data_IF_822681055051
#
_entry.id   IF_822681055051
#
_cell.length_a   1.000
_cell.length_b   1.000
_cell.length_c   1.000
_cell.angle_alpha   90.00
_cell.angle_beta   90.00
_cell.angle_gamma   90.00
#
_symmetry.space_group_name_H-M   'P 1'
#
loop_
_entity.id
_entity.type
_entity.pdbx_description
1 polymer ?
#
# COMPACT_ATOMS: atom_id res chain seq x y z
N UNK A 1 0.78 -20.14 -0.30
CA UNK A 1 -0.26 -19.43 -0.51
C UNK A 1 -1.22 -18.83 0.82
N UNK A 2 -2.08 -19.71 1.93
CA UNK A 2 -3.02 -19.86 2.90
C UNK A 2 -2.24 -19.50 3.97
N UNK A 3 -0.90 -19.76 4.38
CA UNK A 3 -0.10 -19.85 5.55
C UNK A 3 0.23 -18.24 5.38
N UNK A 4 0.76 -17.77 4.19
CA UNK A 4 0.92 -16.05 4.64
C UNK A 4 -0.19 -15.09 4.59
N UNK A 5 -1.63 -15.34 3.74
CA UNK A 5 -2.72 -14.95 4.15
C UNK A 5 -3.09 -14.97 5.87
N UNK A 6 -2.79 -16.15 6.52
CA UNK A 6 -3.25 -16.52 8.17
C UNK A 6 -1.85 -15.55 8.97
N UNK A 7 -0.65 -15.32 8.17
CA UNK A 7 -0.29 -14.33 8.71
C UNK A 7 -0.06 -13.36 9.14
N UNK A 8 -0.61 -12.64 8.24
CA UNK A 8 -1.05 -11.35 7.92
C UNK A 8 -2.37 -10.57 8.44
N UNK A 9 -3.46 -11.72 8.46
CA UNK A 9 -4.66 -11.78 8.55
C UNK A 9 -4.63 -11.97 10.72
N UNK A 10 -3.69 -13.17 11.15
CA UNK A 10 -3.48 -13.56 12.64
C UNK A 10 -2.84 -11.92 13.61
N UNK A 11 -2.01 -11.80 12.90
CA UNK A 11 -1.00 -10.21 13.03
C UNK A 11 -1.95 -8.58 13.06
N UNK A 12 -3.15 -8.75 12.41
CA UNK A 12 -3.97 -7.61 12.08
C UNK A 12 -4.78 -8.21 13.50
N UNK A 13 -5.20 -9.40 13.44
CA UNK A 13 -6.27 -9.89 14.84
C UNK A 13 -5.59 -9.30 15.94
N UNK A 14 -4.49 -9.87 16.02
CA UNK A 14 -3.63 -9.64 17.59
C UNK A 14 -3.30 -8.42 17.88
N UNK A 15 -2.88 -7.67 16.88
CA UNK A 15 -2.08 -6.02 16.96
C UNK A 15 -2.96 -5.26 16.43
N UNK A 16 -3.89 -4.72 15.97
CA UNK A 16 -5.18 -4.32 14.91
C UNK A 16 -4.23 -3.48 13.59
N UNK A 17 -3.22 -4.24 13.66
CA UNK A 17 -1.85 -3.98 12.38
C UNK A 17 -0.79 -5.55 11.65
N UNK A 18 -1.91 -5.70 10.18
CA UNK A 18 -1.25 -7.29 9.82
C UNK A 18 0.28 -6.79 9.23
N UNK A 19 1.26 -7.28 9.74
CA UNK A 19 2.11 -7.35 9.14
C UNK A 19 2.90 -9.10 8.37
N UNK A 20 3.40 -9.00 7.39
CA UNK A 20 3.96 -10.00 6.60
C UNK A 20 4.98 -9.49 5.78
N UNK A 21 6.39 -10.24 6.11
CA UNK A 21 7.28 -9.78 5.52
C UNK A 21 7.43 -10.31 4.37
N UNK A 22 7.12 -11.60 3.86
CA UNK A 22 6.92 -11.90 2.18
C UNK A 22 6.23 -12.36 1.94
N UNK A 23 5.05 -11.23 2.01
CA UNK A 23 3.73 -11.78 1.40
C UNK A 23 3.82 -11.35 -0.10
N UNK A 24 4.35 -10.45 -0.61
CA UNK A 24 4.95 -10.93 -1.90
C UNK A 24 6.33 -11.57 -2.11
N UNK A 25 6.66 -12.67 -3.10
CA UNK A 25 7.73 -12.95 -2.98
C UNK A 25 9.31 -12.45 -3.90
N UNK A 26 9.99 -12.67 -3.62
CA UNK A 26 11.38 -11.92 -4.32
C UNK A 26 11.20 -11.70 -5.84
N UNK A 27 10.97 -12.41 -6.63
CA UNK A 27 10.95 -12.76 -7.49
C UNK A 27 9.96 -11.04 -8.64
N UNK A 28 8.13 -11.40 -8.15
CA UNK A 28 7.08 -10.30 -8.00
C UNK A 28 7.97 -9.11 -7.84
N UNK A 29 8.29 -9.01 -6.53
CA UNK A 29 8.62 -7.79 -6.05
C UNK A 29 9.38 -7.11 -6.86
N UNK A 30 10.62 -7.95 -7.41
CA UNK A 30 12.08 -7.25 -7.92
C UNK A 30 11.06 -6.49 -9.25
N UNK A 31 10.22 -7.27 -10.15
CA UNK A 31 9.74 -7.22 -11.42
C UNK A 31 8.54 -5.81 -11.72
N UNK A 32 7.80 -6.00 -10.14
CA UNK A 32 7.25 -4.93 -9.88
C UNK A 32 7.69 -3.89 -9.40
N UNK A 33 8.81 -3.64 -9.35
CA UNK A 33 9.94 -2.07 -8.34
C UNK A 33 10.45 -2.01 -9.97
N UNK A 34 11.17 -3.17 -10.95
CA UNK A 34 11.44 -2.28 -12.36
C UNK A 34 10.51 -1.61 -12.94
N UNK A 35 8.70 -1.91 -13.08
CA UNK A 35 7.80 -1.29 -14.09
C UNK A 35 7.92 -0.51 -12.95
N UNK A 36 7.54 0.26 -12.37
CA UNK A 36 7.60 1.12 -11.07
C UNK A 36 8.64 2.35 -11.57
N UNK A 37 10.14 1.56 -11.59
CA UNK A 37 10.86 2.84 -12.22
C UNK A 37 11.22 3.09 -13.52
N UNK A 38 10.55 2.35 -14.68
CA UNK A 38 10.57 2.34 -15.91
C UNK A 38 9.08 3.32 -15.95
N UNK A 39 8.16 2.73 -15.10
CA UNK A 39 6.88 4.29 -15.55
C UNK A 39 7.41 5.85 -15.14
N UNK A 40 8.28 5.12 -13.25
CA UNK A 40 8.66 6.97 -13.25
C UNK A 40 10.13 7.69 -14.30
N UNK A 41 10.87 6.98 -14.44
CA UNK A 41 11.68 7.51 -15.84
C UNK A 41 10.97 7.88 -17.42
N UNK A 42 9.91 7.05 -17.81
CA UNK A 42 9.07 8.00 -18.80
C UNK A 42 8.02 9.25 -18.18
N UNK A 43 8.14 9.56 -17.03
CA UNK A 43 7.56 10.47 -16.53
C UNK A 43 5.70 10.15 -16.30
N UNK A 44 5.17 8.87 -16.78
CA UNK A 44 3.97 8.13 -16.69
C UNK A 44 3.32 8.53 -15.17
N UNK A 45 4.22 8.35 -14.12
CA UNK A 45 3.41 8.69 -13.02
C UNK A 45 3.16 10.36 -12.34
N UNK A 46 1.67 10.23 -12.05
CA UNK A 46 1.38 11.52 -11.43
C UNK A 46 1.36 12.26 -10.12
N UNK A 47 1.35 13.29 -10.15
CA UNK A 47 1.84 13.57 -8.49
C UNK A 47 0.04 13.60 -7.62
N UNK A 48 0.50 12.69 -6.45
CA UNK A 48 -0.47 12.13 -5.66
C UNK A 48 -1.54 13.93 -5.58
N UNK A 49 -2.88 13.61 -5.63
CA UNK A 49 -4.20 14.24 -5.27
C UNK A 49 -4.46 15.01 -6.37
N UNK A 50 -6.02 15.27 -6.67
CA UNK A 50 -6.99 15.77 -7.79
C UNK A 50 -7.18 17.15 -7.52
N UNK A 51 -7.47 17.87 -8.54
CA UNK A 51 -7.61 19.38 -8.24
C UNK A 51 -7.13 20.22 -9.12
N UNK A 52 -7.81 22.01 -8.90
CA UNK A 52 -6.76 22.62 -9.75
C UNK A 52 -5.55 23.10 -8.77
N UNK A 53 -4.61 23.93 -9.17
CA UNK A 53 -3.34 24.14 -9.21
C UNK A 53 -3.07 24.81 -7.57
N UNK A 54 -4.64 25.51 -7.10
CA UNK A 54 -4.45 25.71 -5.97
C UNK A 54 -4.42 24.37 -4.95
N UNK A 55 -5.48 23.45 -5.47
CA UNK A 55 -5.90 22.29 -4.31
C UNK A 55 -4.83 21.31 -4.77
N UNK A 56 -4.20 21.27 -6.06
CA UNK A 56 -2.48 20.72 -5.64
C UNK A 56 -1.36 20.90 -4.85
N UNK A 57 -1.57 22.60 -4.64
CA UNK A 57 -0.35 23.00 -4.14
C UNK A 57 -0.68 22.95 -2.44
N UNK A 58 -2.30 22.92 -2.22
CA UNK A 58 -2.24 22.30 -0.62
C UNK A 58 -2.11 20.79 -0.51
N UNK A 59 -2.50 19.73 -1.37
CA UNK A 59 -2.31 18.37 -1.45
C UNK A 59 -0.63 18.43 -1.06
N UNK A 60 0.58 19.04 -1.97
CA UNK A 60 1.40 18.94 -1.59
C UNK A 60 1.89 19.25 -0.32
N UNK A 61 1.21 19.87 0.69
CA UNK A 61 1.58 19.85 2.56
C UNK A 61 1.04 19.22 2.79
N UNK A 62 0.10 17.70 2.36
CA UNK A 62 -0.40 16.56 2.98
C UNK A 62 0.59 15.32 2.18
N UNK A 63 0.67 15.46 1.12
CA UNK A 63 1.17 13.75 0.64
C UNK A 63 2.20 14.77 -0.72
N UNK A 64 3.56 14.15 -0.88
CA UNK A 64 4.43 14.79 -1.65
C UNK A 64 4.68 13.67 -2.76
N UNK A 65 4.27 12.64 -3.09
CA UNK A 65 4.55 11.28 -3.88
C UNK A 65 4.07 11.05 -5.50
N UNK A 66 4.30 10.87 -6.02
CA UNK A 66 3.88 10.38 -7.32
C UNK A 66 3.35 8.95 -7.47
N UNK A 67 2.27 8.69 -7.79
CA UNK A 67 1.06 7.43 -8.08
C UNK A 67 1.00 6.80 -9.57
N UNK A 68 0.74 5.67 -9.74
CA UNK A 68 0.04 5.02 -11.06
C UNK A 68 -0.72 4.18 -10.87
N UNK A 69 -1.86 4.33 -11.31
CA UNK A 69 -3.01 3.33 -10.60
C UNK A 69 -2.57 2.14 -11.57
N UNK A 70 -2.95 1.05 -10.96
CA UNK A 70 -2.92 -0.55 -11.50
C UNK A 70 -4.25 -0.91 -12.11
N UNK A 71 -4.19 -1.11 -13.57
CA UNK A 71 -5.23 -1.52 -14.43
C UNK A 71 -5.13 -2.82 -14.97
N UNK A 72 -6.07 -3.65 -15.00
CA UNK A 72 -5.53 -5.28 -15.60
C UNK A 72 -5.29 -4.73 -17.38
N UNK A 73 -6.38 -3.79 -17.69
CA UNK A 73 -6.25 -2.88 -19.04
C UNK A 73 -4.81 -2.75 -19.60
N UNK A 74 -3.49 -2.28 -19.14
CA UNK A 74 -2.33 -2.19 -19.06
C UNK A 74 -2.06 -3.32 -19.37
N UNK A 75 -2.29 -4.56 -19.38
CA UNK A 75 -1.96 -5.87 -20.29
C UNK A 75 -0.56 -6.11 -19.57
N UNK A 76 -0.78 -5.34 -18.29
CA UNK A 76 1.01 -5.71 -18.05
C UNK A 76 1.41 -7.20 -16.98
N UNK A 77 2.51 -8.15 -16.98
CA UNK A 77 2.02 -9.18 -16.49
C UNK A 77 2.45 -9.55 -15.10
N UNK A 78 3.24 -8.61 -14.49
CA UNK A 78 3.66 -8.82 -12.87
C UNK A 78 2.59 -8.12 -12.24
N UNK A 79 1.71 -6.98 -12.64
CA UNK A 79 0.68 -5.83 -12.30
C UNK A 79 -0.45 -7.08 -12.22
N UNK A 80 -0.53 -7.78 -13.23
CA UNK A 80 -1.74 -8.73 -13.06
C UNK A 80 -1.33 -10.14 -11.94
N UNK A 81 0.12 -10.21 -12.40
CA UNK A 81 0.07 -11.28 -11.46
C UNK A 81 0.07 -11.27 -9.68
N UNK A 82 0.03 -9.71 -9.54
CA UNK A 82 -0.39 -9.07 -8.27
C UNK A 82 -1.38 -8.45 -7.81
N UNK A 83 -2.32 -8.32 -9.10
CA UNK A 83 -3.32 -8.19 -8.79
C UNK A 83 -4.77 -9.84 -8.62
N UNK A 84 -4.14 -10.73 -9.02
CA UNK A 84 -4.45 -11.52 -9.11
C UNK A 84 -3.92 -12.82 -7.57
N UNK A 85 -2.91 -11.86 -6.83
CA UNK A 85 -2.68 -13.12 -5.70
C UNK A 85 -3.91 -11.46 -4.74
N UNK A 86 -3.81 -10.47 -5.12
CA UNK A 86 -4.84 -9.60 -4.30
C UNK A 86 -6.49 -9.93 -4.15
N UNK A 87 -6.21 -10.91 -5.76
CA UNK A 87 -7.99 -11.11 -5.38
C UNK A 87 -8.50 -12.70 -4.90
N UNK A 88 -7.47 -13.26 -5.20
CA UNK A 88 -6.78 -14.38 -3.71
C UNK A 88 -7.54 -14.36 -2.62
N UNK A 89 -6.06 -13.24 -1.65
CA UNK A 89 -6.67 -12.67 -0.47
C UNK A 89 -7.70 -12.26 -0.43
N UNK A 90 -8.37 -11.35 -1.23
CA UNK A 90 -9.74 -10.81 -0.72
C UNK A 90 -10.78 -12.15 -0.02
N UNK A 91 -10.77 -13.18 -1.72
CA UNK A 91 -11.45 -14.27 -1.61
C UNK A 91 -11.33 -15.30 -0.28
N UNK A 92 -10.11 -14.99 0.49
CA UNK A 92 -9.84 -15.74 1.43
C UNK A 92 -10.47 -15.63 2.51
N UNK A 93 -9.96 -13.59 2.73
CA UNK A 93 -10.60 -12.88 3.83
C UNK A 93 -12.15 -12.52 4.06
N UNK A 94 -12.40 -12.55 2.80
CA UNK A 94 -14.00 -12.97 2.81
C UNK A 94 -14.92 -14.32 3.63
N UNK A 95 -14.01 -15.89 3.33
CA UNK A 95 -14.45 -16.34 3.81
C UNK A 95 -13.86 -17.28 5.24
N UNK A 96 -13.25 -16.12 5.41
CA UNK A 96 -12.55 -17.05 7.13
C UNK A 96 -12.76 -15.77 7.76
N UNK A 97 -13.22 -14.28 7.63
CA UNK A 97 -13.58 -13.30 7.81
C UNK A 97 -14.52 -12.52 7.81
N UNK A 98 -15.46 -12.94 7.05
CA UNK A 98 -16.58 -12.73 6.38
C UNK A 98 -16.84 -11.17 5.96
N UNK A 99 -15.44 -10.10 5.88
CA UNK A 99 -16.09 -9.39 5.66
C UNK A 99 -16.68 -8.40 4.60
N UNK A 100 -17.10 -9.09 3.81
CA UNK A 100 -17.88 -8.97 2.61
C UNK A 100 -17.46 -7.73 1.35
N UNK A 101 -15.72 -8.04 1.23
CA UNK A 101 -15.35 -7.15 0.23
C UNK A 101 -16.13 -7.27 -0.99
N UNK A 102 -16.41 -6.28 -1.86
CA UNK A 102 -16.61 -6.51 -3.22
C UNK A 102 -15.76 -6.07 -4.33
N UNK A 103 -14.87 -5.40 -4.16
CA UNK A 103 -13.96 -4.82 -4.87
C UNK A 103 -12.42 -4.19 -4.18
N UNK A 104 -11.27 -3.83 -5.28
CA UNK A 104 -10.09 -3.08 -4.49
C UNK A 104 -9.53 -2.56 -5.57
N UNK A 105 -8.67 -1.44 -5.29
CA UNK A 105 -8.25 -0.47 -6.32
C UNK A 105 -6.79 -0.24 -5.71
N UNK A 106 -5.72 0.03 -6.12
CA UNK A 106 -4.26 -0.74 -6.06
C UNK A 106 -3.51 0.54 -7.14
N UNK A 107 -2.40 1.38 -6.50
CA UNK A 107 -1.77 2.14 -7.39
C UNK A 107 -0.22 1.78 -6.91
N UNK A 108 0.99 1.93 -7.68
CA UNK A 108 2.20 2.32 -7.26
C UNK A 108 2.03 3.65 -6.72
N UNK A 109 2.89 3.93 -5.84
CA UNK A 109 3.47 5.45 -5.40
C UNK A 109 4.79 5.04 -5.27
N UNK A 110 6.01 6.49 -5.56
CA UNK A 110 7.21 6.73 -5.27
C UNK A 110 7.08 7.91 -4.41
N UNK A 111 7.91 7.90 -3.33
CA UNK A 111 8.32 8.97 -2.78
C UNK A 111 9.97 9.06 -2.97
N UNK A 112 10.28 10.66 -3.37
CA UNK A 112 11.43 10.94 -4.12
C UNK A 112 11.91 11.51 -2.50
N UNK A 113 13.57 11.50 -2.03
CA UNK A 113 14.06 12.20 -0.62
C UNK A 113 13.26 13.27 -0.57
N UNK A 114 13.06 13.62 0.67
CA UNK A 114 12.64 14.32 1.79
C UNK A 114 11.02 14.40 1.20
N UNK A 115 10.31 13.52 0.11
CA UNK A 115 8.89 13.29 0.24
C UNK A 115 8.04 12.68 1.27
N UNK A 116 7.28 12.79 1.62
CA UNK A 116 5.97 12.57 2.93
C UNK A 116 4.56 12.56 2.60
N UNK A 117 4.02 11.55 3.54
CA UNK A 117 2.36 11.72 3.87
C UNK A 117 2.50 11.85 5.35
N UNK A 118 1.68 12.98 5.26
CA UNK A 118 1.16 13.50 7.10
C UNK A 118 0.10 12.74 7.01
N UNK A 119 -0.15 12.41 8.39
CA UNK A 119 -1.26 11.80 9.40
C UNK A 119 -2.44 11.65 8.67
N UNK A 120 -3.06 10.65 8.29
CA UNK A 120 -4.49 10.67 7.68
C UNK A 120 -5.08 9.16 8.31
N UNK A 121 -6.27 9.32 8.03
CA UNK A 121 -6.85 8.20 7.54
C UNK A 121 -7.23 8.16 6.23
N UNK A 122 -7.16 6.70 5.71
CA UNK A 122 -7.47 6.36 4.22
C UNK A 122 -8.69 6.03 3.85
N UNK A 123 -9.88 6.22 4.49
CA UNK A 123 -11.23 6.16 4.61
C UNK A 123 -11.24 8.14 4.61
N UNK A 124 -11.98 8.25 3.25
CA UNK A 124 -12.58 9.84 3.47
C UNK A 124 -13.64 9.93 4.34
N UNK A 125 -13.88 11.10 4.94
CA UNK A 125 -14.73 11.80 5.63
C UNK A 125 -16.69 11.03 5.08
N UNK A 126 -16.36 10.89 3.32
CA UNK A 126 -17.60 11.37 2.90
C UNK A 126 -17.69 9.64 2.04
N UNK A 127 -16.70 8.73 2.54
CA UNK A 127 -16.76 7.68 1.96
C UNK A 127 -16.73 6.44 2.42
N UNK A 128 -17.01 5.87 2.92
CA UNK A 128 -17.01 4.48 3.73
C UNK A 128 -16.65 3.28 2.79
N UNK A 129 -16.87 3.14 1.33
CA UNK A 129 -16.56 2.32 0.74
C UNK A 129 -15.18 1.42 1.36
N UNK A 130 -13.87 2.38 1.70
CA UNK A 130 -12.90 1.75 1.89
C UNK A 130 -12.87 1.22 3.54
N UNK A 131 -13.24 -0.43 3.39
CA UNK A 131 -12.93 -0.94 4.68
C UNK A 131 -11.02 -1.34 5.40
N UNK A 132 -10.38 -1.86 4.14
CA UNK A 132 -9.14 -1.74 4.99
C UNK A 132 -8.21 -1.78 3.87
N UNK A 133 -7.04 -1.74 4.12
CA UNK A 133 -6.06 -0.67 3.61
C UNK A 133 -4.76 -1.92 3.46
N UNK A 134 -4.05 -1.90 2.00
CA UNK A 134 -3.10 -3.42 1.99
C UNK A 134 -2.15 -2.35 1.39
N UNK A 135 -0.73 -2.25 1.92
CA UNK A 135 0.40 -1.27 1.18
C UNK A 135 1.50 -3.03 1.48
N UNK A 136 1.97 -2.57 0.08
CA UNK A 136 3.06 -3.78 0.11
C UNK A 136 4.55 -2.77 -0.08
N UNK A 137 5.59 -2.77 -0.26
CA UNK A 137 6.60 -2.41 0.03
C UNK A 137 7.95 -2.95 -0.67
N UNK A 138 8.62 -2.23 -1.43
CA UNK A 138 9.16 -2.59 -2.86
C UNK A 138 10.78 -2.18 -2.99
N UNK A 139 11.32 -2.08 -1.58
CA UNK A 139 12.29 -1.22 -1.27
C UNK A 139 13.96 -2.62 -0.78
N UNK A 140 14.38 -2.99 -2.19
CA UNK A 140 15.23 -4.22 -1.36
C UNK A 140 16.53 -3.79 -0.93
N UNK A 141 17.03 -2.01 -1.01
CA UNK A 141 18.42 -1.79 -0.84
C UNK A 141 17.82 -0.97 0.50
N UNK A 142 16.75 -1.02 1.22
CA UNK A 142 16.03 0.23 2.61
C UNK A 142 17.59 -0.97 4.06
N UNK A 143 17.97 0.38 4.51
CA UNK A 143 18.54 0.03 5.87
C UNK A 143 18.12 0.97 6.68
N UNK A 144 18.40 0.72 7.88
CA UNK A 144 18.16 1.53 8.90
C UNK A 144 19.08 2.93 9.21
N UNK A 145 17.90 3.71 9.24
CA UNK A 145 18.44 4.91 8.97
C UNK A 145 18.02 6.23 7.53
N UNK A 146 17.53 4.98 6.70
CA UNK A 146 17.02 5.96 5.68
C UNK A 146 15.85 6.50 5.57
N UNK A 147 15.12 6.40 6.76
CA UNK A 147 13.96 6.80 7.08
C UNK A 147 12.67 6.31 6.33
N UNK A 148 11.97 6.65 5.92
CA UNK A 148 10.32 6.38 5.02
C UNK A 148 9.52 5.31 5.91
N UNK A 149 9.52 5.12 7.31
CA UNK A 149 8.91 4.11 7.90
C UNK A 149 7.36 4.56 7.62
N UNK A 150 6.50 3.85 8.08
CA UNK A 150 5.26 4.21 7.71
C UNK A 150 4.67 4.39 9.58
N UNK A 151 4.52 5.45 10.31
CA UNK A 151 3.82 5.67 10.97
C UNK A 151 2.75 5.47 11.83
N UNK A 152 2.43 4.27 12.74
CA UNK A 152 0.81 3.78 12.93
C UNK A 152 0.56 4.33 13.84
N UNK A 153 -0.37 5.10 13.97
CA UNK A 153 -1.01 5.66 15.52
C UNK A 153 -1.92 5.17 15.65
N UNK A 154 -1.06 4.21 17.40
CA UNK A 154 -2.71 3.37 18.05
C UNK A 154 -3.12 4.20 18.65
N UNK A 155 -4.06 3.57 19.41
CA UNK A 155 -5.06 4.11 20.96
C UNK A 155 -4.12 4.38 22.26
N UNK A 156 -4.40 5.08 22.78
CA UNK A 156 -3.43 5.82 23.30
C UNK A 156 -2.07 6.63 23.35
N UNK A 157 -2.40 6.77 21.95
CA UNK A 157 -0.76 7.60 21.61
C UNK A 157 0.41 6.99 21.08
N UNK A 158 0.40 5.82 21.05
CA UNK A 158 1.80 4.91 20.81
C UNK A 158 2.05 4.45 19.38
N UNK A 159 2.79 4.70 18.81
CA UNK A 159 3.14 5.06 17.57
C UNK A 159 4.37 3.78 17.49
N UNK A 160 3.72 2.82 16.41
CA UNK A 160 4.20 2.02 15.93
C UNK A 160 4.96 2.38 14.35
N UNK A 161 6.64 1.79 14.37
CA UNK A 161 6.92 2.72 13.05
C UNK A 161 6.94 0.91 12.43
N UNK A 162 7.06 1.19 10.95
CA UNK A 162 7.05 -0.08 10.28
C UNK A 162 8.29 0.11 9.14
N UNK A 163 9.12 -0.66 9.00
CA UNK A 163 10.26 -0.43 7.90
C UNK A 163 10.00 -0.57 6.76
N UNK A 164 9.95 0.05 5.07
CA UNK A 164 8.95 -0.06 4.06
C UNK A 164 10.13 -1.21 3.56
N UNK A 165 10.79 -2.36 4.02
CA UNK A 165 11.67 -3.12 3.32
C UNK A 165 10.79 -3.93 2.14
N UNK A 166 11.36 -4.40 1.06
CA UNK A 166 10.92 -5.68 -0.08
C UNK A 166 9.95 -6.63 0.37
N UNK A 167 9.32 -6.69 -0.21
CA UNK A 167 8.50 -8.26 -0.34
C UNK A 167 7.37 -7.94 0.90
N UNK A 168 7.11 -6.51 2.10
CA UNK A 168 6.54 -6.69 3.04
C UNK A 168 5.32 -5.90 2.76
N UNK A 169 4.42 -6.90 3.35
CA UNK A 169 2.63 -5.95 3.62
C UNK A 169 1.91 -5.47 4.46
N UNK A 170 1.58 -4.38 4.49
CA UNK A 170 1.01 -3.88 5.80
C UNK A 170 -0.22 -3.77 5.96
N UNK A 171 -1.23 -4.44 6.74
CA UNK A 171 -2.79 -4.53 6.17
C UNK A 171 -3.40 -4.39 7.64
N UNK A 172 -4.56 -3.37 7.48
CA UNK A 172 -5.23 -2.89 8.78
C UNK A 172 -6.82 -1.64 8.09
N UNK A 173 -7.41 -1.58 8.95
CA UNK A 173 -8.69 -0.42 8.93
C UNK A 173 -8.78 0.45 7.98
N UNK A 174 -9.04 0.90 7.16
CA UNK A 174 -8.75 2.44 6.64
C UNK A 174 -9.30 3.02 7.24
N UNK A 175 -10.03 3.01 8.34
CA UNK A 175 -10.39 3.65 9.79
C UNK A 175 -10.03 4.08 11.21
N UNK A 176 -8.96 3.16 11.01
CA UNK A 176 -8.33 3.21 12.23
C UNK A 176 -7.17 3.63 12.52
#
# INVERSE_FOLDING_TARGET
>A
MQKIFETLIDSYVDNKVGIAENFLNESLAANLKDNLYLLYAQEAMKNAGTGNEVLILQNKLIRSDKIYWLDRNHNDLFENEFLNLIEQFVIYLNATCYTGITGFEFHYAMYEAGSFYSRHFDRFRNDDSRQFSLITYLNSDWIYGHGGELCIYHEAGHQQLVAPNNGKSVFFKSNE
#
